data_IF_961267693475
#
_entry.id   IF_961267693475
#
_cell.length_a   1.000
_cell.length_b   1.000
_cell.length_c   1.000
_cell.angle_alpha   90.00
_cell.angle_beta   90.00
_cell.angle_gamma   90.00
#
_symmetry.space_group_name_H-M   'P 1'
#
loop_
_entity.id
_entity.type
_entity.pdbx_description
1 polymer ?
#
# COMPACT_ATOMS: atom_id res chain seq x y z
N UNK A 1 3.96 -2.20 20.78
CA UNK A 1 3.06 -2.84 19.57
C UNK A 1 2.40 -1.78 18.97
N UNK A 2 1.21 -0.99 19.73
CA UNK A 2 0.58 -0.35 18.55
C UNK A 2 1.37 0.93 17.80
N UNK A 3 3.06 1.22 18.11
CA UNK A 3 3.56 1.77 17.58
C UNK A 3 4.30 1.52 16.43
N UNK A 4 4.68 0.40 16.33
CA UNK A 4 5.18 -0.54 15.47
C UNK A 4 4.71 -0.84 14.37
N UNK A 5 2.94 -0.92 14.70
CA UNK A 5 1.93 -1.23 13.28
C UNK A 5 1.65 0.34 12.99
N UNK A 6 1.79 1.18 13.65
CA UNK A 6 1.79 2.81 13.31
C UNK A 6 2.92 2.81 12.02
N UNK A 7 4.10 2.54 12.38
CA UNK A 7 5.02 2.76 11.75
C UNK A 7 5.11 1.92 10.02
N UNK A 8 4.45 0.69 10.59
CA UNK A 8 4.37 0.08 9.44
C UNK A 8 3.31 0.41 8.44
N UNK A 9 2.14 0.77 9.22
CA UNK A 9 1.18 1.45 8.16
C UNK A 9 1.60 2.71 7.54
N UNK A 10 2.57 3.57 8.14
CA UNK A 10 2.86 5.45 7.30
C UNK A 10 3.91 4.87 6.72
N UNK A 11 4.63 3.75 7.02
CA UNK A 11 5.79 3.51 6.01
C UNK A 11 5.56 2.77 4.38
N UNK A 12 4.44 1.76 4.26
CA UNK A 12 3.46 1.11 3.46
C UNK A 12 2.77 2.45 2.61
N UNK A 13 2.11 3.54 3.57
CA UNK A 13 1.12 4.00 2.95
C UNK A 13 2.45 5.09 2.26
N UNK A 14 3.26 6.00 2.38
CA UNK A 14 4.31 6.09 1.75
C UNK A 14 4.70 5.96 0.51
N UNK A 15 5.06 4.45 0.76
CA UNK A 15 5.38 3.30 -0.16
C UNK A 15 4.40 3.19 -1.29
N UNK A 16 3.39 3.18 -1.25
CA UNK A 16 2.51 3.20 -2.15
C UNK A 16 2.08 4.50 -2.43
N UNK A 17 2.02 5.90 -2.08
CA UNK A 17 2.25 6.96 -3.06
C UNK A 17 3.61 6.91 -3.85
N UNK A 18 4.59 6.59 -3.55
CA UNK A 18 5.99 6.78 -4.04
C UNK A 18 5.61 6.03 -5.51
N UNK A 19 4.70 4.80 -5.42
CA UNK A 19 4.67 4.04 -6.79
C UNK A 19 3.14 4.66 -7.55
N UNK A 20 2.38 5.17 -6.81
CA UNK A 20 1.25 6.00 -7.38
C UNK A 20 2.04 7.41 -8.29
N UNK A 21 2.50 7.43 -7.57
CA UNK A 21 3.21 8.66 -8.17
C UNK A 21 4.19 8.71 -9.12
N UNK A 22 5.15 7.54 -9.45
CA UNK A 22 6.06 6.59 -10.69
C UNK A 22 4.72 6.43 -11.76
N UNK A 23 3.58 5.54 -11.19
CA UNK A 23 2.42 5.28 -12.03
C UNK A 23 1.68 6.43 -12.83
N UNK A 24 1.50 7.61 -12.35
CA UNK A 24 1.18 8.71 -12.93
C UNK A 24 1.63 9.58 -13.79
N UNK A 25 3.30 9.79 -13.41
CA UNK A 25 4.33 10.31 -14.20
C UNK A 25 4.65 9.62 -15.64
N UNK A 26 4.57 8.48 -15.49
CA UNK A 26 4.76 7.30 -16.89
C UNK A 26 3.41 7.38 -17.37
N UNK A 27 2.10 7.58 -16.83
CA UNK A 27 0.75 7.91 -17.72
C UNK A 27 1.05 9.02 -18.50
N UNK A 28 1.51 10.25 -17.61
CA UNK A 28 1.30 11.29 -18.54
C UNK A 28 2.39 11.82 -19.55
N UNK A 29 3.56 10.99 -19.18
CA UNK A 29 4.05 10.79 -20.09
C UNK A 29 4.44 9.88 -21.70
N UNK A 30 3.03 9.17 -21.78
CA UNK A 30 2.61 8.56 -22.75
C UNK A 30 1.94 9.13 -23.26
N UNK A 31 0.36 10.50 -22.87
CA UNK A 31 -0.26 10.79 -23.34
C UNK A 31 -0.26 12.32 -23.77
N UNK A 32 1.23 12.93 -23.01
CA UNK A 32 1.72 14.27 -23.42
C UNK A 32 2.88 14.21 -23.37
N UNK A 33 3.32 14.76 -24.79
CA UNK A 33 4.94 15.06 -25.20
C UNK A 33 5.91 16.03 -24.18
N UNK A 34 6.20 15.93 -23.47
CA UNK A 34 6.85 17.04 -21.79
C UNK A 34 7.65 18.11 -23.07
N UNK A 35 7.34 19.12 -23.36
CA UNK A 35 8.35 20.16 -23.64
C UNK A 35 8.60 20.96 -22.37
N UNK A 36 8.13 20.33 -21.00
CA UNK A 36 8.33 21.14 -19.69
C UNK A 36 8.14 20.09 -18.88
N UNK A 37 9.44 19.65 -18.00
CA UNK A 37 9.61 19.12 -17.06
C UNK A 37 8.67 19.26 -15.99
N UNK A 38 8.80 21.14 -15.40
CA UNK A 38 7.97 21.29 -13.98
C UNK A 38 6.30 21.23 -14.50
N UNK A 39 5.91 21.18 -15.75
CA UNK A 39 4.00 21.11 -16.24
C UNK A 39 4.38 19.62 -15.99
N UNK A 40 4.84 18.44 -16.44
CA UNK A 40 4.92 17.37 -16.25
C UNK A 40 5.01 16.89 -14.52
N UNK A 41 5.68 17.54 -14.34
CA UNK A 41 5.23 16.99 -12.70
C UNK A 41 4.22 17.30 -11.83
N UNK A 42 3.80 19.02 -12.01
CA UNK A 42 2.60 19.15 -12.23
C UNK A 42 1.58 18.59 -12.39
N UNK A 43 1.32 17.95 -13.59
CA UNK A 43 0.47 16.90 -13.82
C UNK A 43 0.14 15.74 -13.15
N UNK A 44 1.31 15.05 -13.04
CA UNK A 44 1.61 13.49 -12.19
C UNK A 44 1.14 14.28 -10.95
N UNK A 45 1.32 15.35 -10.35
CA UNK A 45 0.80 15.35 -8.72
C UNK A 45 -0.53 15.54 -8.33
N UNK A 46 -1.10 16.57 -9.54
CA UNK A 46 -2.25 17.16 -10.10
C UNK A 46 -3.32 15.48 -10.05
N UNK A 47 -2.86 14.50 -10.74
CA UNK A 47 -3.21 12.95 -11.13
C UNK A 47 -3.37 12.37 -10.05
N UNK A 48 -2.39 12.09 -8.83
CA UNK A 48 -2.22 11.28 -8.14
C UNK A 48 -3.29 12.13 -6.83
N UNK A 49 -3.08 13.43 -6.73
CA UNK A 49 -4.06 14.07 -5.50
C UNK A 49 -5.46 13.56 -5.76
N UNK A 50 -5.91 13.35 -6.91
CA UNK A 50 -7.44 12.86 -6.72
C UNK A 50 -7.50 11.80 -6.19
N UNK A 51 -7.09 10.80 -5.64
CA UNK A 51 -7.25 9.92 -4.98
C UNK A 51 -6.63 9.91 -3.54
N UNK A 52 -5.64 10.41 -3.47
CA UNK A 52 -4.82 10.12 -2.00
C UNK A 52 -5.63 10.67 -0.83
N UNK A 53 -7.28 11.67 -0.87
CA UNK A 53 -7.63 11.76 0.44
C UNK A 53 -8.56 10.67 0.43
N UNK A 54 -9.75 10.11 -0.29
CA UNK A 54 -9.93 8.56 -0.63
C UNK A 54 -9.31 7.38 -0.08
N UNK A 55 -8.08 7.48 -0.64
CA UNK A 55 -7.50 6.04 -0.48
C UNK A 55 -6.52 6.44 1.22
N UNK A 56 -5.97 7.31 1.71
CA UNK A 56 -5.80 7.56 2.65
C UNK A 56 -6.70 7.41 3.77
N UNK A 57 -8.00 7.63 3.82
CA UNK A 57 -8.87 7.33 4.58
C UNK A 57 -9.07 6.27 4.49
N UNK A 58 -9.44 5.14 3.35
CA UNK A 58 -9.75 4.09 3.18
C UNK A 58 -8.69 2.97 3.52
N UNK A 59 -7.68 3.51 3.12
CA UNK A 59 -6.44 3.11 4.41
C UNK A 59 -6.23 2.85 5.49
N UNK A 60 -6.22 3.55 6.14
CA UNK A 60 -5.98 3.82 7.07
C UNK A 60 -7.00 3.69 8.80
N UNK A 61 -8.65 3.72 7.99
CA UNK A 61 -9.39 3.53 8.73
C UNK A 61 -10.09 2.33 8.80
N UNK A 62 -9.83 1.35 7.24
CA UNK A 62 -10.17 0.03 6.88
C UNK A 62 -9.07 -0.98 6.79
N UNK A 63 -8.47 -0.16 5.91
CA UNK A 63 -7.19 -1.47 5.12
C UNK A 63 -5.94 -1.93 6.61
N UNK A 64 -5.51 -1.11 6.72
CA UNK A 64 -4.38 -1.02 8.17
C UNK A 64 -5.10 -2.31 9.23
N UNK A 65 -5.83 -1.32 9.90
CA UNK A 65 -6.80 -2.61 11.00
C UNK A 65 -6.90 -3.78 10.63
N UNK A 66 -7.51 -4.03 9.46
CA UNK A 66 -8.17 -4.90 8.61
C UNK A 66 -7.07 -6.23 8.15
N UNK A 67 -5.97 -5.56 7.74
CA UNK A 67 -4.72 -6.46 7.78
C UNK A 67 -3.93 -6.42 8.99
N UNK A 68 -4.17 -6.01 9.95
CA UNK A 68 -3.40 -5.94 11.19
C UNK A 68 -4.32 -7.67 11.70
N UNK A 69 -5.26 -7.11 11.84
CA UNK A 69 -6.55 -8.24 12.21
C UNK A 69 -6.27 -9.52 11.60
N UNK A 70 -5.63 -9.74 10.20
CA UNK A 70 -5.48 -10.50 9.12
C UNK A 70 -4.49 -11.25 9.65
N UNK A 71 -3.21 -10.69 9.36
CA UNK A 71 -1.57 -10.92 9.38
C UNK A 71 -1.61 -11.41 10.68
N UNK A 72 -2.77 -11.25 11.80
CA UNK A 72 -2.00 -11.57 13.80
C UNK A 72 -2.82 -12.83 13.76
N UNK A 73 -3.82 -13.11 12.72
CA UNK A 73 -4.51 -14.35 13.34
C UNK A 73 -4.04 -15.30 11.88
N UNK A 74 -3.04 -15.37 10.99
CA UNK A 74 -2.22 -15.74 9.71
C UNK A 74 -1.66 -16.53 11.02
N UNK A 75 -1.50 -17.78 10.88
CA UNK A 75 -0.47 -18.70 11.24
C UNK A 75 0.91 -18.59 10.35
N UNK A 76 1.99 -19.00 11.17
CA UNK A 76 3.27 -18.47 10.71
C UNK A 76 4.42 -19.10 9.70
N UNK A 77 3.48 -19.60 8.66
CA UNK A 77 4.13 -21.22 8.36
C UNK A 77 4.37 -20.65 6.88
N UNK A 78 3.86 -19.88 6.18
CA UNK A 78 3.96 -19.55 4.75
C UNK A 78 4.44 -17.94 4.32
N UNK A 79 5.91 -18.11 3.97
CA UNK A 79 6.12 -16.69 4.16
C UNK A 79 5.60 -15.64 3.14
N UNK A 80 5.03 -16.58 1.73
CA UNK A 80 4.57 -15.78 0.35
C UNK A 80 3.00 -15.38 0.69
N UNK A 81 2.32 -15.82 1.74
CA UNK A 81 0.87 -15.45 2.15
C UNK A 81 0.61 -14.14 2.30
N UNK A 82 1.50 -13.66 3.14
CA UNK A 82 1.67 -12.57 3.79
C UNK A 82 1.28 -11.15 3.04
N UNK A 83 1.91 -11.08 2.01
CA UNK A 83 2.31 -10.21 0.98
C UNK A 83 0.78 -9.80 -0.20
N UNK A 84 0.39 -11.67 -0.42
CA UNK A 84 -0.66 -12.09 -1.31
C UNK A 84 -2.10 -11.80 -0.52
N UNK A 85 -2.25 -12.11 0.61
CA UNK A 85 -3.49 -11.71 1.22
C UNK A 85 -3.36 -10.29 1.73
N UNK A 86 -2.40 -9.55 2.13
CA UNK A 86 -2.75 -8.62 2.40
C UNK A 86 -2.68 -7.43 0.72
N UNK A 87 -2.84 -7.90 -0.77
CA UNK A 87 -3.17 -7.18 -1.44
C UNK A 87 -4.47 -7.51 -1.99
N UNK A 88 -4.76 -8.95 -1.70
CA UNK A 88 -6.40 -9.15 -2.21
C UNK A 88 -6.98 -8.84 -1.26
N UNK A 89 -7.06 -7.74 -0.01
CA UNK A 89 -7.66 -6.98 0.40
C UNK A 89 -8.05 -5.87 0.14
N UNK A 90 -6.93 -4.88 -0.25
CA UNK A 90 -6.63 -3.72 -0.72
C UNK A 90 -7.07 -4.06 -2.44
N UNK A 91 -6.88 -4.46 -3.04
CA UNK A 91 -7.77 -5.11 -3.97
C UNK A 91 -8.84 -5.13 -4.06
N UNK A 92 -9.49 -5.67 -3.23
CA UNK A 92 -11.12 -5.73 -3.00
C UNK A 92 -11.60 -4.32 -2.58
N UNK A 93 -10.91 -3.81 -1.32
CA UNK A 93 -11.01 -2.42 -1.14
C UNK A 93 -10.75 -1.12 -2.29
N UNK A 94 -9.97 -1.30 -3.34
CA UNK A 94 -10.24 -0.38 -4.37
C UNK A 94 -11.33 -0.69 -5.09
N UNK A 95 -11.91 -1.89 -5.69
CA UNK A 95 -12.78 -1.89 -6.51
C UNK A 95 -13.85 -1.60 -5.93
N UNK A 96 -14.42 -1.83 -4.49
CA UNK A 96 -15.53 -1.42 -3.91
C UNK A 96 -15.10 0.33 -3.78
N UNK A 97 -14.08 1.15 -3.50
CA UNK A 97 -13.98 2.40 -3.41
C UNK A 97 -13.80 2.78 -4.71
N UNK A 98 -13.65 2.14 -5.51
CA UNK A 98 -14.05 2.60 -7.20
C UNK A 98 -15.31 2.60 -7.72
N UNK A 99 -16.23 2.20 -7.05
CA UNK A 99 -17.72 1.43 -7.41
C UNK A 99 -18.50 2.67 -6.86
N UNK A 100 -18.00 3.23 -5.51
CA UNK A 100 -18.67 4.37 -5.01
C UNK A 100 -18.76 5.46 -5.91
N UNK A 101 -17.23 5.89 -7.04
CA UNK A 101 -16.81 6.48 -7.95
C UNK A 101 -17.38 7.06 -9.12
N UNK A 102 -18.02 5.74 -9.66
CA UNK A 102 -18.69 5.53 -10.67
C UNK A 102 -17.75 5.07 -11.82
N UNK A 103 -16.75 4.04 -11.27
CA UNK A 103 -16.34 3.00 -12.01
C UNK A 103 -14.65 2.76 -10.92
N UNK A 104 -14.19 1.84 -11.75
CA UNK A 104 -12.84 0.88 -11.21
C UNK A 104 -12.06 2.07 -10.65
N UNK A 105 -11.31 3.05 -10.07
CA UNK A 105 -10.48 3.98 -10.49
C UNK A 105 -8.58 3.36 -10.18
N UNK A 106 -7.97 3.10 -11.26
CA UNK A 106 -6.83 2.64 -11.51
C UNK A 106 -5.87 3.09 -10.80
N UNK A 107 -6.15 4.64 -10.47
CA UNK A 107 -5.31 5.60 -9.48
C UNK A 107 -5.31 4.89 -7.95
N UNK A 108 -6.40 4.59 -7.70
CA UNK A 108 -6.57 3.81 -6.24
C UNK A 108 -6.32 2.36 -6.29
N UNK A 109 -6.15 1.87 -6.89
CA UNK A 109 -5.18 0.86 -7.02
C UNK A 109 -3.78 0.63 -7.29
N UNK A 110 -3.38 1.33 -7.74
CA UNK A 110 -2.23 2.22 -7.44
C UNK A 110 -0.79 2.82 -6.84
N UNK A 111 -1.86 3.11 -5.92
CA UNK A 111 -1.87 3.38 -4.58
C UNK A 111 -2.15 2.37 -3.29
N UNK A 112 -3.10 1.49 -3.28
CA UNK A 112 -3.78 0.74 -2.49
C UNK A 112 -2.49 -0.78 -2.43
N UNK A 113 -2.73 -1.20 -3.83
CA UNK A 113 -2.11 -2.65 -4.00
C UNK A 113 -0.47 -2.40 -3.36
N UNK A 114 -0.03 -1.79 -4.02
CA UNK A 114 1.71 -1.38 -3.70
C UNK A 114 1.94 -1.25 -1.94
N UNK A 115 0.88 -0.17 -1.30
CA UNK A 115 0.74 -0.22 -0.10
C UNK A 115 0.60 -1.47 0.80
N UNK A 116 0.02 -2.16 0.10
CA UNK A 116 -0.36 -3.60 0.99
C UNK A 116 0.74 -4.68 0.74
N UNK A 117 1.19 -4.49 0.04
CA UNK A 117 2.26 -5.23 -0.57
C UNK A 117 3.17 -5.00 0.91
N UNK A 118 3.69 -4.13 0.55
CA UNK A 118 4.93 -3.19 1.69
C UNK A 118 4.51 -3.90 3.18
N UNK A 119 2.97 -3.39 3.29
CA UNK A 119 2.70 -3.83 4.83
C UNK A 119 3.03 -5.35 4.88
N UNK A 120 2.04 -6.05 4.19
CA UNK A 120 2.78 -7.69 4.26
C UNK A 120 3.93 -8.15 4.46
N UNK A 121 4.96 -7.84 3.48
CA UNK A 121 6.04 -7.65 3.45
C UNK A 121 7.03 -7.31 4.81
N UNK A 122 6.68 -6.26 5.11
CA UNK A 122 7.16 -5.36 6.61
C UNK A 122 6.81 -6.10 8.29
N UNK A 123 5.40 -6.39 7.38
CA UNK A 123 4.98 -7.36 8.70
C UNK A 123 5.80 -8.89 8.84
N UNK A 124 6.02 -9.66 8.23
CA UNK A 124 6.27 -10.83 7.72
C UNK A 124 7.77 -10.17 8.23
N UNK A 125 8.39 -9.63 8.09
CA UNK A 125 9.95 -9.14 8.35
C UNK A 125 9.90 -8.91 9.63
N UNK A 126 9.11 -8.28 10.67
CA UNK A 126 9.19 -7.91 12.05
C UNK A 126 8.90 -9.35 12.61
N UNK A 127 7.92 -10.23 12.21
CA UNK A 127 7.82 -11.64 12.76
C UNK A 127 9.19 -12.20 12.82
N UNK A 128 9.73 -12.49 11.35
CA UNK A 128 11.11 -13.22 11.49
C UNK A 128 12.10 -12.95 12.10
N UNK A 129 12.33 -11.29 12.44
CA UNK A 129 12.88 -10.85 13.04
C UNK A 129 12.64 -11.49 14.95
N UNK A 130 11.74 -11.61 15.08
CA UNK A 130 11.72 -11.61 16.46
C UNK A 130 11.67 -13.20 16.89
N UNK A 131 11.48 -13.97 15.66
CA UNK A 131 12.49 -15.32 15.88
C UNK A 131 13.25 -15.65 16.22
N UNK A 132 14.34 -14.51 15.12
CA UNK A 132 15.77 -15.00 15.10
C UNK A 132 15.88 -14.90 16.78
N UNK A 133 15.74 -13.22 17.56
CA UNK A 133 15.90 -13.29 19.06
C UNK A 133 15.99 -14.18 19.60
N UNK A 134 14.51 -14.71 19.47
CA UNK A 134 14.17 -15.89 20.73
C UNK A 134 14.89 -16.77 20.40
N UNK A 135 15.50 -17.54 19.11
CA UNK A 135 16.01 -18.24 18.85
C UNK A 135 17.66 -18.52 19.46
N UNK A 136 18.20 -17.22 19.56
CA UNK A 136 19.65 -16.63 19.83
C UNK A 136 19.79 -16.53 21.72
N UNK A 137 18.60 -16.23 22.28
CA UNK A 137 18.46 -16.11 23.51
C UNK A 137 18.23 -17.47 23.95
N UNK A 138 17.76 -18.44 23.66
CA UNK A 138 17.24 -19.59 24.01
C UNK A 138 18.23 -21.06 23.58
N UNK A 139 19.38 -20.35 23.00
CA UNK A 139 20.83 -21.22 22.79
C UNK A 139 22.09 -20.73 23.55
#
# INVERSE_FOLDING_TARGET
>A
MVKSVLTISVTSFGAGIAVQFVLCALYISAVIEPGNPALWMLLAAYLASGTLGIGGLLYFTVAAPLLFILLWRLRQEEPGFYPLTAMGVCVGLSAWGGSWMGGLDWRLFALMVPSAFFFGGMWWNRIELNRSVRNKLAA
#
